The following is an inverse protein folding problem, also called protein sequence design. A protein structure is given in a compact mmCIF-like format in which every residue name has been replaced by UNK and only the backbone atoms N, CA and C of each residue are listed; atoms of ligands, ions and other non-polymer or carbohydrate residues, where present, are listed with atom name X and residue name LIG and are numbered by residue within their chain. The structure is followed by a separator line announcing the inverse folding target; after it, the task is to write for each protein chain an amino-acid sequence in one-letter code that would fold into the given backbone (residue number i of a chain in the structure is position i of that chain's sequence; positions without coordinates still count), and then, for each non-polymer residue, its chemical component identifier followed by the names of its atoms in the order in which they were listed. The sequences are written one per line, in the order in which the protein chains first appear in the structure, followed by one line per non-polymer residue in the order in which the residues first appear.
data_IF_152449043507
#
_entry.id   IF_152449043507
#
_cell.length_a   1.000
_cell.length_b   1.000
_cell.length_c   1.000
_cell.angle_alpha   90.00
_cell.angle_beta   90.00
_cell.angle_gamma   90.00
#
_symmetry.space_group_name_H-M   'P 1'
#
loop_
_entity.id
_entity.type
_entity.pdbx_description
1 polymer ?
#
# COMPACT_ATOMS: atom_id res chain seq x y z
N UNK A 1 10.30 -10.93 -9.22
CA UNK A 1 11.63 -11.50 -9.74
C UNK A 1 11.19 -10.63 -10.63
N UNK A 2 10.87 -9.96 -11.85
CA UNK A 2 10.79 -9.43 -12.91
C UNK A 2 11.37 -8.30 -13.07
N UNK A 3 11.01 -7.28 -11.74
CA UNK A 3 12.22 -6.72 -11.56
C UNK A 3 13.06 -6.12 -11.16
N UNK A 4 13.54 -7.17 -10.17
CA UNK A 4 14.79 -7.53 -9.83
C UNK A 4 15.79 -8.18 -10.83
N UNK A 5 15.39 -9.46 -11.77
CA UNK A 5 16.47 -9.82 -12.24
C UNK A 5 16.04 -9.39 -13.78
N UNK A 6 14.90 -8.86 -14.07
CA UNK A 6 14.99 -8.20 -15.90
C UNK A 6 15.23 -6.80 -15.65
N UNK A 7 15.00 -6.08 -14.69
CA UNK A 7 15.31 -4.34 -14.66
C UNK A 7 16.55 -4.21 -13.68
N UNK A 8 16.87 -4.78 -12.97
CA UNK A 8 18.21 -5.08 -12.05
C UNK A 8 17.79 -4.16 -11.12
N UNK A 9 16.82 -4.06 -10.41
CA UNK A 9 16.15 -2.97 -9.43
C UNK A 9 15.96 -3.79 -8.28
N UNK A 10 16.54 -2.83 -6.91
CA UNK A 10 16.17 -3.12 -5.73
C UNK A 10 14.50 -3.41 -5.64
N UNK A 11 13.67 -3.87 -4.77
CA UNK A 11 12.58 -4.14 -4.64
C UNK A 11 12.28 -4.44 -3.21
N UNK A 12 10.95 -3.46 -2.29
CA UNK A 12 11.22 -3.54 -1.28
C UNK A 12 9.84 -3.99 -1.23
N UNK A 13 9.34 -4.79 -0.42
CA UNK A 13 7.84 -5.64 -0.99
C UNK A 13 6.75 -5.32 0.66
N UNK A 14 5.87 -4.13 0.49
CA UNK A 14 4.93 -3.54 1.52
C UNK A 14 3.65 -3.95 1.12
N UNK A 15 3.27 -4.82 1.86
CA UNK A 15 1.57 -5.89 1.82
C UNK A 15 0.84 -4.82 2.45
N UNK A 16 -0.27 -4.68 1.96
CA UNK A 16 -1.39 -4.27 2.74
C UNK A 16 -1.90 -5.84 3.54
N UNK A 17 -1.53 -5.85 5.11
CA UNK A 17 -1.46 -6.84 5.92
C UNK A 17 -1.93 -6.58 7.24
N UNK A 18 -2.98 -6.41 6.87
CA UNK A 18 -4.07 -5.50 8.07
C UNK A 18 -3.83 -6.09 9.71
N UNK A 19 -3.05 -5.01 10.23
CA UNK A 19 -3.33 -5.18 11.61
C UNK A 19 -4.20 -4.44 11.89
N UNK A 20 -5.22 -3.47 10.76
CA UNK A 20 -6.40 -2.55 11.25
C UNK A 20 -7.37 -3.14 10.01
N UNK A 21 -8.57 -3.17 10.24
CA UNK A 21 -9.81 -3.75 8.61
C UNK A 21 -10.50 -2.96 8.88
N UNK A 22 -10.62 -1.47 9.55
CA UNK A 22 -11.51 -0.46 9.49
C UNK A 22 -11.47 0.04 7.99
N UNK A 23 -12.61 0.36 7.75
CA UNK A 23 -13.21 0.91 6.11
C UNK A 23 -13.87 2.53 6.29
N UNK A 24 -12.90 3.83 5.52
CA UNK A 24 -13.14 4.81 5.77
C UNK A 24 -14.41 4.95 4.67
N UNK A 25 -15.34 5.72 5.18
CA UNK A 25 -17.03 5.99 4.80
C UNK A 25 -17.25 7.20 4.82
N UNK A 26 -17.57 7.55 3.72
CA UNK A 26 -17.82 9.55 2.92
C UNK A 26 -19.38 9.69 3.58
N UNK A 27 -20.32 8.48 4.41
CA UNK A 27 -21.46 8.84 5.21
C UNK A 27 -21.72 7.79 6.20
N UNK A 28 -21.99 8.56 7.05
CA UNK A 28 -21.99 7.91 8.65
C UNK A 28 -23.07 7.02 8.42
N UNK A 29 -24.56 6.83 7.79
CA UNK A 29 -25.22 5.71 7.15
C UNK A 29 -25.51 5.25 5.86
N UNK A 30 -26.38 4.04 6.15
CA UNK A 30 -26.70 3.53 4.55
C UNK A 30 -28.05 3.26 4.23
N UNK A 31 -28.63 3.78 3.79
CA UNK A 31 -30.19 3.11 3.17
C UNK A 31 -30.63 2.35 2.19
N UNK A 32 -31.02 0.93 2.74
CA UNK A 32 -31.52 0.34 1.94
C UNK A 32 -33.30 -0.13 2.16
N UNK A 33 -33.74 -0.20 1.08
CA UNK A 33 -35.27 -0.38 0.69
C UNK A 33 -35.94 0.67 1.83
N UNK A 34 -35.33 1.73 2.04
CA UNK A 34 -35.95 3.05 2.87
C UNK A 34 -35.55 2.92 4.41
N UNK A 35 -35.26 1.91 4.86
CA UNK A 35 -34.60 1.86 6.18
C UNK A 35 -33.03 2.75 6.07
N UNK A 36 -32.73 3.56 6.83
CA UNK A 36 -31.46 4.12 7.54
C UNK A 36 -30.71 3.56 8.56
N UNK A 37 -29.85 3.15 8.33
CA UNK A 37 -29.13 2.26 9.34
C UNK A 37 -27.46 2.99 9.55
N UNK A 38 -26.92 2.81 10.29
CA UNK A 38 -25.07 2.97 10.74
C UNK A 38 -24.46 2.39 8.95
N UNK A 39 -23.38 3.04 8.69
CA UNK A 39 -22.74 2.23 7.69
C UNK A 39 -22.17 1.32 7.85
N UNK A 40 -21.94 0.21 7.17
CA UNK A 40 -20.58 -0.47 7.59
C UNK A 40 -19.40 -0.44 7.71
N UNK A 41 -18.46 -0.44 8.59
CA UNK A 41 -17.34 0.38 8.64
C UNK A 41 -16.21 -0.63 8.46
N UNK A 42 -15.98 -1.74 8.84
CA UNK A 42 -15.43 -2.75 8.27
C UNK A 42 -15.60 -3.81 9.72
N UNK A 43 -14.98 -5.07 9.64
CA UNK A 43 -15.41 -6.19 10.37
C UNK A 43 -14.85 -6.34 12.10
N UNK A 44 -13.65 -5.29 12.12
CA UNK A 44 -13.27 -4.73 13.39
C UNK A 44 -14.07 -4.18 14.44
N UNK A 45 -15.03 -3.32 13.36
CA UNK A 45 -16.16 -2.74 14.05
C UNK A 45 -17.75 -2.65 14.39
N UNK A 46 -18.30 -3.30 13.22
CA UNK A 46 -19.36 -3.78 12.90
C UNK A 46 -19.72 -5.03 11.67
N UNK A 47 -20.34 -5.75 11.89
CA UNK A 47 -20.84 -6.75 10.79
C UNK A 47 -21.47 -5.80 9.75
N UNK A 48 -21.25 -6.69 8.74
CA UNK A 48 -21.68 -6.46 6.96
C UNK A 48 -23.28 -6.24 6.83
N UNK A 49 -24.08 -7.16 7.76
CA UNK A 49 -25.45 -7.80 7.09
C UNK A 49 -25.98 -6.14 8.11
N UNK A 50 -27.01 -6.28 7.22
CA UNK A 50 -28.06 -4.58 7.13
C UNK A 50 -29.40 -4.54 8.19
N UNK A 51 -28.82 -5.01 9.53
CA UNK A 51 -29.67 -4.86 10.57
C UNK A 51 -29.28 -3.75 11.81
N UNK A 52 -30.08 -3.42 12.71
CA UNK A 52 -29.53 -2.56 13.98
C UNK A 52 -28.31 -3.66 14.59
N UNK A 53 -28.97 -4.77 15.24
CA UNK A 53 -27.89 -5.25 15.91
C UNK A 53 -26.28 -5.57 15.55
N UNK A 54 -26.34 -5.55 13.92
CA UNK A 54 -25.32 -5.93 13.48
C UNK A 54 -24.24 -4.66 13.01
N UNK A 55 -24.92 -3.67 12.83
CA UNK A 55 -24.33 -2.09 12.69
C UNK A 55 -24.36 -1.51 13.84
N UNK A 56 -24.45 -2.36 15.12
CA UNK A 56 -24.26 -1.80 16.59
C UNK A 56 -22.75 -2.25 16.53
N UNK A 57 -21.14 -0.85 17.05
CA UNK A 57 -20.22 -1.50 17.02
C UNK A 57 -20.08 -2.58 18.41
N UNK A 58 -19.14 -3.27 17.96
CA UNK A 58 -18.49 -3.71 19.25
C UNK A 58 -16.94 -4.31 19.62
N UNK A 59 -16.69 -3.94 20.39
CA UNK A 59 -15.43 -4.01 20.82
C UNK A 59 -14.67 -5.28 20.72
N UNK A 60 -15.39 -6.68 20.81
CA UNK A 60 -15.15 -7.36 20.89
C UNK A 60 -14.07 -7.95 19.69
N UNK A 61 -14.77 -7.00 18.80
CA UNK A 61 -14.45 -7.50 17.38
C UNK A 61 -12.89 -6.98 16.75
N UNK A 62 -12.22 -5.91 17.58
CA UNK A 62 -11.54 -5.74 17.80
C UNK A 62 -9.95 -6.66 18.33
N UNK A 63 -10.56 -7.47 18.99
CA UNK A 63 -9.72 -8.67 19.90
C UNK A 63 -9.66 -9.41 18.85
N UNK A 64 -10.66 -9.71 18.21
CA UNK A 64 -11.08 -10.70 16.80
C UNK A 64 -9.86 -10.53 16.18
N UNK A 65 -10.41 -9.16 15.60
CA UNK A 65 -9.28 -8.82 14.50
C UNK A 65 -7.91 -8.61 15.04
N UNK A 66 -7.09 -8.81 15.90
CA UNK A 66 -6.24 -8.60 16.39
C UNK A 66 -5.35 -10.09 16.26
N UNK A 67 -6.13 -11.22 16.52
CA UNK A 67 -5.70 -12.30 17.09
C UNK A 67 -5.54 -13.24 15.51
N UNK A 68 -6.54 -12.26 14.23
CA UNK A 68 -6.49 -12.82 13.62
C UNK A 68 -5.76 -12.75 12.24
N UNK A 69 -5.16 -11.04 13.01
CA UNK A 69 -4.82 -10.53 12.51
C UNK A 69 -2.61 -11.43 12.60
N UNK A 70 -2.64 -11.43 13.39
CA UNK A 70 -1.47 -12.33 14.32
C UNK A 70 -0.82 -13.35 13.90
N UNK A 71 -2.31 -14.23 13.86
CA UNK A 71 -1.87 -15.67 13.03
C UNK A 71 -1.68 -15.46 11.76
N UNK A 72 -2.03 -14.57 11.34
CA UNK A 72 -1.89 -14.85 9.44
C UNK A 72 -0.89 -14.13 9.56
N UNK A 73 -0.20 -13.08 10.46
CA UNK A 73 1.42 -12.36 9.98
C UNK A 73 2.36 -13.81 10.14
N UNK A 74 1.96 -14.58 11.34
CA UNK A 74 2.86 -15.40 11.81
C UNK A 74 2.71 -16.65 10.93
N UNK A 75 1.90 -17.19 10.23
CA UNK A 75 1.95 -17.56 8.66
C UNK A 75 2.58 -17.49 7.70
N UNK A 76 2.26 -16.38 7.09
CA UNK A 76 3.01 -15.57 6.40
C UNK A 76 4.66 -15.70 6.63
N UNK A 77 4.62 -15.18 7.78
CA UNK A 77 6.46 -15.02 8.16
C UNK A 77 6.74 -16.08 8.13
N UNK A 78 6.44 -17.44 8.45
CA UNK A 78 6.97 -18.87 8.27
C UNK A 78 7.27 -19.37 6.81
N UNK A 79 6.18 -18.86 5.71
CA UNK A 79 5.93 -18.96 4.40
C UNK A 79 7.43 -18.61 3.59
N UNK A 80 7.40 -16.95 3.98
CA UNK A 80 7.99 -15.98 3.55
C UNK A 80 9.77 -16.45 3.84
N UNK A 81 10.03 -17.06 5.00
CA UNK A 81 11.06 -17.38 6.01
C UNK A 81 11.95 -18.63 5.22
N UNK A 82 10.83 -19.79 5.51
CA UNK A 82 10.77 -21.12 5.19
C UNK A 82 11.21 -21.52 3.86
N UNK A 83 11.29 -20.61 2.55
CA UNK A 83 11.76 -20.99 1.43
C UNK A 83 10.38 -21.43 0.60
N UNK A 84 9.08 -20.86 0.45
CA UNK A 84 8.25 -21.76 0.09
C UNK A 84 7.53 -20.38 -0.91
N UNK A 85 8.20 -19.15 -0.58
CA UNK A 85 7.96 -18.10 -1.92
C UNK A 85 9.32 -17.68 -2.34
N UNK A 86 10.22 -19.06 -2.50
CA UNK A 86 11.83 -18.41 -3.12
C UNK A 86 11.61 -17.69 -4.44
N UNK A 87 13.02 -17.30 -4.74
CA UNK A 87 12.58 -16.68 -6.09
C UNK A 87 12.45 -17.17 -7.82
N UNK A 88 13.04 -18.60 -7.25
CA UNK A 88 13.58 -19.56 -8.13
C UNK A 88 11.68 -19.98 -8.88
N UNK A 89 10.93 -20.68 -7.28
CA UNK A 89 9.98 -21.03 -7.62
C UNK A 89 8.64 -20.39 -7.51
N UNK A 90 8.77 -19.05 -7.10
CA UNK A 90 8.12 -17.69 -7.82
C UNK A 90 7.90 -17.80 -9.25
N UNK A 91 9.56 -17.24 -10.27
CA UNK A 91 9.43 -17.31 -11.10
C UNK A 91 8.83 -18.60 -12.03
N UNK A 92 8.61 -20.09 -11.72
CA UNK A 92 8.13 -20.99 -12.09
C UNK A 92 6.61 -20.70 -11.97
N UNK A 93 6.06 -20.05 -11.03
CA UNK A 93 4.50 -19.90 -10.98
C UNK A 93 3.98 -18.57 -11.76
N UNK A 94 5.02 -17.77 -12.16
CA UNK A 94 3.98 -16.26 -12.98
C UNK A 94 4.20 -17.01 -14.29
N UNK A 95 4.88 -18.17 -15.12
CA UNK A 95 5.25 -18.33 -16.49
C UNK A 95 4.37 -19.33 -16.49
N UNK A 96 4.02 -20.22 -15.40
CA UNK A 96 2.41 -21.20 -15.50
C UNK A 96 1.28 -20.14 -15.60
N UNK A 97 0.96 -18.87 -15.17
CA UNK A 97 -0.26 -17.85 -14.87
C UNK A 97 0.06 -17.37 -16.00
N UNK A 98 1.09 -16.70 -17.38
CA UNK A 98 1.16 -16.16 -17.99
C UNK A 98 0.98 -16.95 -19.61
N UNK A 99 1.18 -18.60 -19.59
CA UNK A 99 0.44 -18.90 -20.94
C UNK A 99 -0.85 -18.48 -21.03
N UNK A 100 -1.07 -18.40 -22.80
CA UNK A 100 -1.89 -18.39 -23.10
C UNK A 100 -2.54 -16.95 -23.21
N UNK A 101 -2.38 -15.97 -22.85
CA UNK A 101 -1.98 -14.42 -23.32
C UNK A 101 -1.76 -14.34 -24.26
N UNK A 102 -2.05 -13.03 -24.47
CA UNK A 102 -1.81 -12.11 -25.39
C UNK A 102 -0.59 -11.73 -25.35
N UNK A 103 0.20 -11.49 -24.34
CA UNK A 103 1.46 -10.99 -23.78
C UNK A 103 2.26 -11.97 -23.72
N UNK A 104 1.95 -13.14 -23.61
CA UNK A 104 3.03 -14.61 -23.40
C UNK A 104 4.25 -14.22 -23.98
N UNK A 105 4.38 -14.29 -25.20
CA UNK A 105 5.56 -13.93 -25.85
C UNK A 105 6.68 -13.02 -25.30
N UNK A 106 5.94 -11.60 -25.37
CA UNK A 106 6.92 -10.52 -24.42
C UNK A 106 7.43 -10.61 -23.26
N UNK A 107 6.47 -11.68 -22.62
CA UNK A 107 6.85 -12.02 -20.99
C UNK A 107 7.48 -13.10 -21.18
N UNK A 108 7.77 -14.17 -21.96
CA UNK A 108 8.85 -15.22 -21.92
C UNK A 108 10.28 -14.68 -22.49
N UNK A 109 10.55 -13.17 -23.05
CA UNK A 109 11.35 -12.94 -23.44
C UNK A 109 12.23 -12.16 -22.13
N UNK A 110 11.34 -11.98 -21.34
CA UNK A 110 11.53 -11.08 -19.99
C UNK A 110 12.23 -12.65 -19.12
N UNK A 111 11.12 -13.86 -19.07
CA UNK A 111 11.40 -15.08 -18.72
C UNK A 111 12.99 -15.32 -19.25
N UNK A 112 13.71 -15.72 -20.77
CA UNK A 112 14.55 -15.78 -20.69
C UNK A 112 15.78 -15.70 -19.71
N UNK A 113 15.54 -14.22 -20.02
CA UNK A 113 17.09 -13.15 -18.91
C UNK A 113 16.98 -13.85 -17.72
N UNK A 114 15.88 -13.95 -17.19
CA UNK A 114 15.84 -14.30 -15.79
C UNK A 114 16.26 -15.71 -15.70
N UNK A 115 15.64 -16.46 -16.26
CA UNK A 115 16.22 -18.22 -16.39
C UNK A 115 18.05 -18.12 -16.61
N UNK A 116 18.49 -17.63 -17.60
CA UNK A 116 19.81 -17.28 -17.89
C UNK A 116 20.55 -16.09 -16.62
N UNK A 117 19.94 -15.69 -15.30
CA UNK A 117 20.95 -15.12 -14.48
C UNK A 117 21.00 -16.15 -13.39
N UNK A 118 19.46 -16.92 -13.31
CA UNK A 118 19.59 -18.18 -12.31
C UNK A 118 20.33 -19.19 -12.64
N UNK A 119 20.35 -19.89 -14.10
CA UNK A 119 21.55 -20.17 -14.26
C UNK A 119 22.35 -19.95 -13.96
N UNK A 120 23.07 -18.99 -14.24
CA UNK A 120 24.77 -18.33 -14.21
C UNK A 120 24.93 -18.73 -13.00
N UNK A 121 23.53 -17.86 -11.63
CA UNK A 121 24.05 -18.23 -10.52
C UNK A 121 24.28 -19.46 -9.85
N UNK A 122 23.20 -20.71 -10.33
CA UNK A 122 23.35 -21.78 -10.32
C UNK A 122 24.95 -22.31 -10.25
N UNK A 123 25.40 -22.00 -11.74
CA UNK A 123 26.70 -22.34 -12.35
C UNK A 123 27.75 -21.76 -11.45
N UNK A 124 27.60 -20.74 -10.59
CA UNK A 124 28.83 -20.45 -9.57
C UNK A 124 28.67 -20.62 -8.32
N UNK A 125 27.58 -21.87 -8.37
CA UNK A 125 27.30 -22.55 -6.60
C UNK A 125 26.43 -21.59 -6.03
N UNK A 126 26.21 -20.32 -6.59
CA UNK A 126 24.42 -19.70 -5.85
C UNK A 126 23.37 -20.36 -5.90
N UNK A 127 22.46 -20.86 -5.04
CA UNK A 127 21.07 -21.09 -5.36
C UNK A 127 20.37 -20.80 -3.97
N UNK A 128 19.09 -21.16 -3.82
CA UNK A 128 18.22 -20.83 -2.75
C UNK A 128 18.08 -21.84 -1.42
N UNK A 129 19.36 -23.20 -2.29
CA UNK A 129 19.31 -23.97 -0.58
C UNK A 129 20.59 -23.19 0.23
N UNK A 130 21.84 -22.13 -0.24
CA UNK A 130 22.67 -21.67 0.30
C UNK A 130 22.88 -20.34 0.33
N UNK A 131 21.58 -20.01 -0.73
CA UNK A 131 22.11 -18.57 -0.45
C UNK A 131 20.37 -17.49 1.14
N UNK A 132 20.39 -16.87 1.66
CA UNK A 132 19.33 -16.19 2.24
C UNK A 132 18.56 -15.50 1.35
N UNK A 133 19.45 -14.84 0.67
CA UNK A 133 18.66 -13.87 -0.20
C UNK A 133 17.70 -14.44 -1.17
N UNK A 134 18.20 -15.42 -2.05
CA UNK A 134 17.06 -16.78 -2.88
C UNK A 134 16.20 -17.28 -2.00
N UNK A 135 16.87 -17.57 -1.04
CA UNK A 135 15.34 -18.48 -0.40
C UNK A 135 14.17 -17.31 0.53
N UNK A 136 15.21 -16.32 1.02
CA UNK A 136 13.78 -15.93 1.99
C UNK A 136 13.03 -14.65 1.11
N UNK A 137 11.86 -14.21 1.65
CA UNK A 137 10.96 -13.10 0.68
C UNK A 137 11.42 -12.24 2.25
N UNK A 138 11.68 -11.22 1.88
CA UNK A 138 11.44 -10.12 3.07
C UNK A 138 10.11 -9.54 2.69
N UNK A 139 8.75 -9.51 3.61
CA UNK A 139 7.70 -8.73 3.17
C UNK A 139 7.59 -7.95 4.74
N UNK A 140 7.44 -6.85 4.28
CA UNK A 140 6.49 -5.49 5.06
C UNK A 140 5.40 -5.52 5.24
N UNK A 141 4.45 -5.04 6.46
CA UNK A 141 3.34 -4.71 6.74
C UNK A 141 2.73 -3.51 7.01
N UNK A 142 1.72 -2.74 6.12
CA UNK A 142 1.10 -1.38 6.03
C UNK A 142 -0.22 -1.27 6.16
N UNK A 143 -1.02 -0.87 6.46
CA UNK A 143 -2.49 -0.13 6.75
C UNK A 143 -2.54 1.42 6.52
N UNK A 144 -4.08 1.69 6.83
CA UNK A 144 -4.39 2.99 7.22
C UNK A 144 -4.30 3.07 8.32
N UNK A 145 -3.61 4.10 9.07
CA UNK A 145 -3.68 4.49 10.44
C UNK A 145 -5.50 5.19 10.71
N UNK A 146 -6.14 4.28 10.30
CA UNK A 146 -7.82 5.07 10.69
C UNK A 146 -8.45 5.30 11.88
N UNK A 147 -8.04 4.11 12.95
CA UNK A 147 -8.67 4.16 14.41
C UNK A 147 -7.54 4.49 14.99
N UNK A 148 -7.31 5.89 15.64
CA UNK A 148 -6.23 5.92 16.34
C UNK A 148 -6.26 5.50 17.80
N UNK A 149 -7.46 4.91 18.31
CA UNK A 149 -7.47 4.40 19.62
C UNK A 149 -6.71 2.79 19.64
N UNK A 150 -6.67 2.27 18.21
CA UNK A 150 -6.45 0.76 17.93
C UNK A 150 -4.40 0.97 17.90
N UNK A 151 -4.20 1.89 17.55
CA UNK A 151 -2.68 2.70 17.14
C UNK A 151 -2.14 3.01 18.11
N UNK A 152 -2.48 3.49 18.99
CA UNK A 152 -2.35 3.99 20.51
C UNK A 152 -2.08 2.84 21.18
N UNK A 153 -3.01 2.12 21.19
CA UNK A 153 -2.66 0.82 22.07
C UNK A 153 -1.36 -0.19 21.43
N UNK A 154 -1.00 0.41 20.27
CA UNK A 154 0.58 -0.76 19.84
C UNK A 154 1.52 0.28 19.62
N UNK A 155 1.47 1.77 20.39
CA UNK A 155 2.32 2.51 20.06
C UNK A 155 3.33 1.78 21.14
N UNK A 156 4.87 1.62 21.19
CA UNK A 156 6.00 1.64 22.24
C UNK A 156 7.06 2.18 21.98
N UNK A 157 7.86 2.57 23.12
CA UNK A 157 8.65 3.38 23.23
C UNK A 157 9.88 1.96 22.24
N UNK A 158 10.92 2.42 22.10
CA UNK A 158 12.26 1.53 21.27
C UNK A 158 12.82 1.94 22.71
N UNK A 159 13.16 0.50 22.86
CA UNK A 159 14.68 0.72 24.47
C UNK A 159 15.19 -0.05 23.80
N UNK A 160 15.58 -0.51 22.64
CA UNK A 160 17.15 -1.21 21.73
C UNK A 160 18.20 0.00 21.32
N UNK A 161 17.59 1.07 20.94
CA UNK A 161 17.99 2.44 20.45
C UNK A 161 18.11 3.51 21.59
N UNK A 162 19.62 4.52 21.52
CA UNK A 162 19.53 5.28 22.32
C UNK A 162 18.18 6.09 22.53
N UNK A 163 17.71 6.97 21.23
CA UNK A 163 17.39 7.42 20.85
C UNK A 163 15.60 7.69 21.68
N UNK A 164 15.46 6.22 21.76
CA UNK A 164 13.83 6.01 22.41
C UNK A 164 12.70 6.34 22.00
N UNK A 165 13.02 6.49 20.36
CA UNK A 165 11.52 7.01 19.63
C UNK A 165 10.64 5.94 19.87
N UNK A 166 9.30 6.36 19.56
CA UNK A 166 8.13 5.55 19.52
C UNK A 166 7.84 5.06 18.48
N UNK A 167 7.46 3.66 18.32
CA UNK A 167 7.09 3.13 16.89
C UNK A 167 5.92 2.56 17.23
N UNK A 168 4.83 2.50 15.96
CA UNK A 168 3.49 1.94 15.77
C UNK A 168 4.24 0.04 15.70
N UNK A 169 3.80 -0.05 16.40
CA UNK A 169 3.77 -1.98 16.24
C UNK A 169 2.84 -2.61 15.57
N UNK A 170 1.49 -1.86 15.33
CA UNK A 170 0.56 -2.50 14.15
C UNK A 170 1.24 -3.20 13.23
N UNK A 171 1.91 -2.30 12.45
CA UNK A 171 2.59 -2.11 10.82
C UNK A 171 3.95 -2.00 11.26
N UNK A 172 4.65 -2.51 9.86
CA UNK A 172 6.14 -1.78 9.86
C UNK A 172 5.78 -0.35 9.13
N UNK A 173 4.77 -0.35 8.36
CA UNK A 173 4.15 1.10 8.06
C UNK A 173 3.05 1.14 8.06
N UNK A 174 2.54 2.78 8.47
CA UNK A 174 1.58 3.40 8.17
C UNK A 174 1.11 4.24 7.11
N UNK A 175 -0.27 4.34 6.84
CA UNK A 175 -0.21 5.79 6.06
C UNK A 175 -1.70 5.99 6.44
N UNK A 176 -1.70 7.89 6.08
CA UNK A 176 -2.68 8.61 6.16
C UNK A 176 -4.10 8.71 5.13
N UNK A 177 -4.94 8.96 5.58
CA UNK A 177 -5.75 8.90 4.43
C UNK A 177 -6.05 9.88 3.85
N UNK A 178 -7.07 9.83 2.31
CA UNK A 178 -7.41 11.47 1.76
C UNK A 178 -7.76 12.57 2.62
N UNK A 179 -9.41 11.48 3.57
CA UNK A 179 -9.89 12.39 4.34
C UNK A 179 -9.35 12.74 5.96
N UNK A 180 -8.28 12.65 6.50
CA UNK A 180 -7.72 12.39 7.44
C UNK A 180 -6.43 12.98 7.70
N UNK A 181 -5.96 13.38 6.49
CA UNK A 181 -4.44 14.64 6.43
C UNK A 181 -5.07 15.75 6.77
N UNK A 182 -5.81 16.39 7.64
CA UNK A 182 -5.84 17.81 7.54
C UNK A 182 -4.53 18.06 8.71
N UNK A 183 -3.96 19.44 8.37
CA UNK A 183 -2.74 19.69 9.07
C UNK A 183 -2.90 19.64 10.41
N UNK A 184 -3.98 20.31 11.14
CA UNK A 184 -4.02 20.05 12.90
C UNK A 184 -5.05 19.44 13.26
N UNK A 185 -5.43 17.86 12.28
CA UNK A 185 -6.25 17.12 12.47
C UNK A 185 -4.93 15.76 13.13
N UNK A 186 -5.90 15.05 14.45
CA UNK A 186 -5.45 14.20 15.37
C UNK A 186 -4.55 12.72 14.33
N UNK A 187 -4.60 12.62 13.24
CA UNK A 187 -4.25 11.67 12.26
C UNK A 187 -2.53 11.98 12.22
N UNK A 188 -2.31 13.51 11.65
CA UNK A 188 -1.24 14.06 11.60
C UNK A 188 -0.36 14.26 12.83
N UNK A 189 -1.28 14.62 13.65
CA UNK A 189 -0.57 14.58 15.14
C UNK A 189 0.43 13.18 15.57
N UNK A 190 -0.39 12.11 15.29
CA UNK A 190 -0.25 10.70 15.71
C UNK A 190 1.10 10.46 14.70
N UNK A 191 0.79 10.61 13.41
CA UNK A 191 2.15 10.42 12.61
C UNK A 191 3.26 11.29 12.23
N UNK A 192 3.56 11.93 13.30
CA UNK A 192 4.25 12.57 13.45
C UNK A 192 5.11 12.03 14.73
N UNK A 193 4.30 11.82 15.66
CA UNK A 193 5.44 11.43 16.61
C UNK A 193 5.72 10.05 16.47
N UNK A 194 4.98 9.15 15.93
CA UNK A 194 6.25 7.79 15.45
C UNK A 194 7.41 7.63 14.81
N UNK A 195 8.14 6.84 14.75
CA UNK A 195 9.36 6.75 13.61
C UNK A 195 9.21 6.01 12.98
N UNK A 196 7.90 4.90 12.58
CA UNK A 196 7.70 3.75 11.55
C UNK A 196 7.64 5.11 10.09
N UNK A 197 8.40 4.41 8.93
CA UNK A 197 8.05 5.05 7.82
C UNK A 197 6.92 5.59 7.51
N UNK A 198 6.21 6.52 7.10
CA UNK A 198 4.75 6.42 6.76
C UNK A 198 4.33 6.93 5.48
N UNK A 199 3.09 6.60 5.30
CA UNK A 199 2.50 7.64 4.28
C UNK A 199 1.32 8.49 4.51
N UNK A 200 1.26 9.01 3.11
CA UNK A 200 -0.02 9.93 2.95
C UNK A 200 -0.84 9.87 1.53
N UNK A 201 -1.85 10.10 1.34
CA UNK A 201 -2.83 9.74 0.48
C UNK A 201 -3.10 11.11 -0.59
N UNK A 202 -2.73 10.99 -1.46
CA UNK A 202 -2.51 12.25 -2.30
C UNK A 202 -3.77 12.99 -3.48
N UNK A 203 -5.05 12.87 -3.20
CA UNK A 203 -6.26 12.84 -3.95
C UNK A 203 -6.28 14.63 -4.65
N UNK A 204 -6.68 14.84 -5.78
CA UNK A 204 -7.15 15.40 -6.51
C UNK A 204 -7.36 16.73 -6.08
N UNK A 205 -7.78 16.74 -4.75
CA UNK A 205 -8.17 18.17 -4.10
C UNK A 205 -7.10 18.69 -3.15
N UNK A 206 -5.82 18.37 -3.26
CA UNK A 206 -4.63 18.82 -2.49
C UNK A 206 -4.00 19.66 -2.81
N UNK A 207 -3.92 21.02 -2.11
CA UNK A 207 -3.38 21.79 -2.93
C UNK A 207 -1.51 21.65 -2.48
N UNK A 208 -0.57 22.17 -3.55
CA UNK A 208 1.09 22.38 -3.23
C UNK A 208 1.35 22.61 -2.09
N UNK A 209 1.01 24.38 -1.64
CA UNK A 209 1.43 24.79 -0.67
C UNK A 209 0.77 24.13 0.96
N UNK A 210 -0.35 23.04 1.12
CA UNK A 210 -0.57 22.35 1.57
C UNK A 210 -0.01 21.33 2.04
N UNK A 211 0.16 20.78 0.91
CA UNK A 211 1.10 19.51 0.93
C UNK A 211 2.35 19.55 1.48
N UNK A 212 3.02 20.76 1.00
CA UNK A 212 4.46 21.17 1.51
C UNK A 212 4.56 21.20 3.00
N UNK A 213 3.57 21.89 3.67
CA UNK A 213 3.37 22.06 5.14
C UNK A 213 3.29 20.67 5.73
N UNK A 214 2.71 19.80 5.04
CA UNK A 214 1.97 18.46 5.63
C UNK A 214 3.47 17.47 5.59
N UNK A 215 4.83 17.94 4.59
CA UNK A 215 5.49 16.96 4.37
C UNK A 215 6.86 17.46 5.20
N UNK A 216 6.98 19.13 5.86
CA UNK A 216 7.41 19.58 6.55
C UNK A 216 6.80 18.84 8.29
N UNK A 217 5.80 18.74 8.27
CA UNK A 217 5.06 18.18 9.66
C UNK A 217 5.92 17.26 10.14
N UNK A 218 5.82 16.20 8.89
CA UNK A 218 5.60 14.99 9.07
C UNK A 218 6.95 13.85 8.99
N UNK A 219 7.86 14.65 8.04
CA UNK A 219 9.40 14.79 7.99
C UNK A 219 10.45 15.84 8.10
N UNK A 220 10.36 16.65 9.32
CA UNK A 220 10.95 17.72 9.49
C UNK A 220 11.99 17.79 9.28
N UNK A 221 13.44 16.30 9.66
CA UNK A 221 14.10 16.33 9.16
C UNK A 221 15.01 15.65 8.36
N UNK A 222 13.90 15.85 7.14
CA UNK A 222 13.97 15.31 5.64
C UNK A 222 14.73 14.40 5.37
N UNK A 223 14.42 13.19 5.99
CA UNK A 223 14.79 11.64 6.20
C UNK A 223 14.37 11.20 4.66
N UNK A 224 15.39 10.69 4.02
CA UNK A 224 14.81 9.85 2.84
C UNK A 224 14.50 8.56 3.09
N UNK A 225 13.20 8.86 2.66
CA UNK A 225 12.15 7.00 2.69
C UNK A 225 11.72 7.36 3.64
N UNK A 226 11.34 8.18 4.47
CA UNK A 226 10.81 8.19 5.84
C UNK A 226 9.25 8.66 4.96
N UNK A 227 8.96 9.42 4.36
CA UNK A 227 7.38 9.68 3.86
C UNK A 227 7.30 8.95 2.44
N UNK A 228 6.18 8.59 2.20
CA UNK A 228 5.87 7.60 1.37
C UNK A 228 4.60 8.87 0.64
N UNK A 229 4.44 9.83 -0.71
CA UNK A 229 3.65 10.61 -0.96
C UNK A 229 2.75 9.45 -1.93
N UNK A 230 1.57 9.38 -1.97
CA UNK A 230 0.57 8.02 -2.23
C UNK A 230 -0.35 9.00 -3.33
N UNK A 231 -0.24 9.04 -4.61
CA UNK A 231 -1.08 9.65 -5.53
C UNK A 231 -2.19 8.83 -5.68
N UNK A 232 -3.44 9.75 -5.53
CA UNK A 232 -4.38 8.74 -6.39
C UNK A 232 -5.40 9.88 -6.86
N UNK A 233 -5.30 9.78 -8.05
CA UNK A 233 -5.69 11.65 -9.13
C UNK A 233 -7.26 10.69 -9.65
N UNK A 234 -7.28 9.74 -10.23
CA UNK A 234 -7.70 9.28 -11.31
C UNK A 234 -7.56 9.43 -12.70
N UNK A 235 -7.30 8.72 -13.71
CA UNK A 235 -6.80 8.58 -15.03
C UNK A 235 -7.24 9.79 -15.82
N UNK A 236 -8.81 10.67 -15.56
CA UNK A 236 -8.93 11.70 -16.25
C UNK A 236 -8.17 13.33 -15.66
N UNK A 237 -7.34 13.18 -14.87
CA UNK A 237 -7.19 14.05 -13.39
C UNK A 237 -5.17 14.19 -13.25
N UNK A 238 -4.33 12.75 -13.49
CA UNK A 238 -3.71 12.72 -12.85
C UNK A 238 -2.26 13.36 -13.21
N UNK A 239 -2.13 13.74 -14.77
CA UNK A 239 -1.52 14.70 -15.50
C UNK A 239 -1.53 15.91 -14.77
N UNK A 240 -2.87 16.51 -15.01
CA UNK A 240 -2.87 18.02 -14.51
C UNK A 240 -3.14 18.26 -12.59
N UNK A 241 -3.15 17.32 -12.14
CA UNK A 241 -3.41 17.37 -10.27
C UNK A 241 -2.07 17.14 -10.29
N UNK A 242 -1.17 15.99 -10.09
CA UNK A 242 0.19 15.56 -9.96
C UNK A 242 1.23 16.09 -10.26
N UNK A 243 1.24 17.32 -11.50
CA UNK A 243 2.28 17.85 -12.02
C UNK A 243 2.79 19.37 -11.06
N UNK A 244 1.80 19.94 -10.39
CA UNK A 244 2.05 21.57 -9.33
C UNK A 244 2.73 20.45 -8.32
N UNK A 245 2.12 19.02 -8.08
CA UNK A 245 2.83 18.42 -6.55
C UNK A 245 4.25 18.07 -6.90
N UNK A 246 4.17 17.38 -7.90
CA UNK A 246 5.88 17.26 -8.34
C UNK A 246 6.82 18.45 -8.15
N UNK A 247 6.29 19.71 -8.37
CA UNK A 247 7.28 20.35 -9.04
C UNK A 247 7.25 21.27 -7.95
N UNK A 248 6.50 21.67 -6.79
CA UNK A 248 6.74 22.06 -5.82
C UNK A 248 7.77 21.37 -4.61
N UNK A 249 7.24 20.06 -4.62
CA UNK A 249 8.42 19.18 -3.81
C UNK A 249 9.98 19.24 -4.43
N UNK A 250 9.92 19.09 -5.55
CA UNK A 250 11.31 19.43 -6.45
C UNK A 250 11.85 20.92 -6.19
N UNK A 251 11.15 21.86 -6.02
CA UNK A 251 11.50 22.85 -6.05
C UNK A 251 11.82 23.45 -4.27
N UNK A 252 11.46 22.31 -3.34
CA UNK A 252 11.31 22.49 -1.95
C UNK A 252 12.72 21.52 -1.35
N UNK A 253 12.89 20.85 -2.22
CA UNK A 253 14.18 19.57 -2.37
C UNK A 253 13.88 19.08 -0.66
N UNK A 254 12.36 18.75 -0.69
CA UNK A 254 11.75 17.82 0.22
C UNK A 254 12.44 16.12 -0.23
N UNK A 255 12.57 15.48 0.77
CA UNK A 255 13.20 13.80 0.01
C UNK A 255 11.96 13.16 0.45
N UNK A 256 10.86 12.99 -0.70
CA UNK A 256 10.31 11.79 -0.56
C UNK A 256 9.88 10.42 -1.49
N UNK A 257 9.32 9.90 -1.27
CA UNK A 257 8.59 8.54 -2.09
C UNK A 257 7.39 8.42 -2.79
N UNK A 258 7.40 8.95 -3.91
CA UNK A 258 6.30 9.29 -4.77
C UNK A 258 6.15 7.68 -4.95
N UNK A 259 4.60 6.97 -4.75
CA UNK A 259 3.55 5.98 -5.38
C UNK A 259 2.07 5.91 -5.82
N UNK A 260 1.96 5.50 -7.17
CA UNK A 260 0.45 5.33 -7.43
C UNK A 260 -0.25 4.94 -6.84
N UNK A 261 -1.46 5.11 -7.08
CA UNK A 261 -2.51 4.12 -6.31
C UNK A 261 -3.74 4.57 -7.22
N UNK A 262 -3.48 3.97 -8.51
CA UNK A 262 -4.66 3.79 -9.03
C UNK A 262 -5.93 3.33 -9.10
N UNK A 263 -6.24 2.66 -7.98
CA UNK A 263 -7.35 1.98 -7.70
C UNK A 263 -8.26 3.17 -7.31
N UNK A 264 -8.07 3.97 -6.38
CA UNK A 264 -8.79 4.56 -5.60
C UNK A 264 -9.82 5.94 -6.10
N UNK A 265 -8.53 6.19 -7.14
CA UNK A 265 -9.16 7.33 -7.71
C UNK A 265 -10.24 7.25 -8.87
N UNK A 266 -10.45 5.99 -9.28
CA UNK A 266 -10.70 5.60 -10.42
C UNK A 266 -12.22 4.38 -10.48
N UNK A 267 -12.98 4.57 -8.96
CA UNK A 267 -14.17 3.74 -8.56
C UNK A 267 -14.94 4.34 -9.46
N UNK A 268 -16.17 3.31 -10.07
CA UNK A 268 -17.46 3.33 -10.72
C UNK A 268 -18.11 2.47 -9.74
N UNK A 269 -19.85 2.86 -10.36
CA UNK A 269 -21.11 1.64 -9.25
C UNK A 269 -21.18 1.12 -10.90
N UNK A 270 -20.95 -0.18 -10.74
CA UNK A 270 -21.61 -0.73 -12.05
C UNK A 270 -23.04 -0.95 -11.82
N UNK A 271 -23.70 -1.74 -12.72
CA UNK A 271 -25.01 -1.69 -12.78
C UNK A 271 -25.63 -2.74 -11.56
N UNK A 272 -25.10 -3.73 -11.28
CA UNK A 272 -24.88 -4.79 -10.07
C UNK A 272 -25.29 -3.89 -8.78
N UNK A 273 -24.90 -2.56 -8.74
CA UNK A 273 -24.80 -1.62 -7.52
C UNK A 273 -23.65 -1.88 -6.55
N UNK A 274 -22.48 -2.69 -7.34
CA UNK A 274 -21.28 -2.84 -6.51
C UNK A 274 -20.21 -2.20 -7.21
N UNK A 275 -19.47 -1.08 -6.03
CA UNK A 275 -17.94 -0.67 -6.52
C UNK A 275 -17.14 -1.45 -7.09
N UNK A 276 -17.09 -1.36 -8.89
CA UNK A 276 -15.74 -1.94 -9.42
C UNK A 276 -15.04 -0.83 -9.60
N UNK A 277 -13.80 -1.12 -10.74
CA UNK A 277 -12.86 -0.11 -11.67
C UNK A 277 -12.81 -0.73 -13.04
N UNK A 278 -12.76 -0.22 -14.14
CA UNK A 278 -12.25 -0.37 -15.20
C UNK A 278 -10.46 -0.42 -15.85
N UNK A 279 -10.56 -1.26 -15.86
CA UNK A 279 -9.03 -1.69 -16.56
C UNK A 279 -8.17 -0.80 -17.12
N UNK A 280 -8.38 -0.43 -18.15
CA UNK A 280 -8.25 0.89 -18.64
C UNK A 280 -7.74 2.12 -18.13
N UNK A 281 -9.14 2.66 -17.15
CA UNK A 281 -8.83 3.48 -16.37
C UNK A 281 -7.55 3.65 -15.44
N UNK A 282 -7.55 2.14 -14.88
CA UNK A 282 -6.42 1.94 -13.84
C UNK A 282 -5.30 2.30 -14.65
N UNK A 283 -4.72 1.86 -15.85
CA UNK A 283 -3.54 1.83 -16.42
C UNK A 283 -3.25 3.07 -17.04
N UNK A 284 -4.29 3.89 -17.34
CA UNK A 284 -4.02 4.97 -18.05
C UNK A 284 -3.68 5.99 -16.61
N UNK A 285 -4.35 5.81 -15.59
CA UNK A 285 -3.94 6.72 -14.75
C UNK A 285 -2.05 5.85 -14.31
N UNK A 286 -1.63 5.24 -13.98
CA UNK A 286 -0.62 4.39 -14.18
C UNK A 286 0.11 5.16 -14.93
N UNK A 287 0.13 5.21 -16.39
CA UNK A 287 0.71 6.16 -17.40
C UNK A 287 1.11 7.39 -17.44
N UNK A 288 -0.02 7.81 -17.02
CA UNK A 288 0.00 9.54 -16.39
C UNK A 288 0.73 9.83 -15.33
N UNK A 289 0.48 8.57 -14.21
CA UNK A 289 1.58 9.19 -13.06
C UNK A 289 2.99 9.38 -13.51
N UNK A 290 3.83 8.17 -14.56
CA UNK A 290 4.79 8.09 -14.92
C UNK A 290 5.06 9.83 -16.04
N UNK A 291 4.10 9.85 -16.89
CA UNK A 291 4.15 10.83 -17.80
C UNK A 291 4.34 12.56 -17.39
N UNK A 292 3.24 12.08 -15.92
CA UNK A 292 3.79 13.69 -14.98
C UNK A 292 5.49 13.92 -14.38
N UNK A 293 5.76 12.52 -13.88
CA UNK A 293 6.89 12.36 -13.69
C UNK A 293 7.94 12.64 -14.42
N UNK A 294 8.08 12.40 -15.70
CA UNK A 294 8.88 12.42 -16.77
C UNK A 294 8.85 13.76 -17.33
N UNK A 295 7.45 15.06 -17.17
CA UNK A 295 7.47 16.52 -17.85
C UNK A 295 8.35 16.76 -16.72
N UNK A 296 8.56 16.76 -15.33
CA UNK A 296 8.86 17.29 -14.69
C UNK A 296 10.63 17.11 -13.86
N UNK A 297 10.74 15.70 -14.48
CA UNK A 297 12.24 15.29 -14.56
C UNK A 297 12.62 14.86 -12.85
N UNK A 298 11.45 14.19 -12.30
CA UNK A 298 11.25 13.67 -11.45
C UNK A 298 11.23 11.53 -11.24
N UNK A 299 11.38 11.28 -10.53
CA UNK A 299 11.58 9.74 -10.23
C UNK A 299 10.95 9.33 -9.65
N UNK A 300 9.89 8.32 -10.51
CA UNK A 300 8.84 7.41 -10.17
C UNK A 300 9.29 6.49 -9.27
N UNK A 301 8.90 5.71 -8.12
CA UNK A 301 9.19 4.83 -6.92
C UNK A 301 8.76 4.04 -7.29
N UNK A 302 7.16 3.89 -7.14
CA UNK A 302 6.47 2.49 -7.03
C UNK A 302 4.79 3.04 -7.88
N UNK A 303 4.31 1.87 -7.67
CA UNK A 303 2.83 2.20 -8.13
C UNK A 303 2.01 0.62 -7.03
N UNK A 304 1.20 1.14 -6.61
CA UNK A 304 0.38 0.21 -5.63
C UNK A 304 0.17 -1.04 -6.74
N UNK A 305 0.01 -2.29 -6.28
CA UNK A 305 -0.06 -3.23 -7.02
C UNK A 305 -1.21 -3.93 -6.28
N UNK A 306 -2.78 -3.91 -6.41
CA UNK A 306 -3.54 -4.62 -6.46
C UNK A 306 -3.56 -6.05 -6.68
N UNK A 307 -3.61 -7.02 -5.97
CA UNK A 307 -4.08 -8.02 -5.91
C UNK A 307 -5.60 -7.81 -5.92
N UNK A 308 -6.41 -8.04 -7.25
CA UNK A 308 -8.25 -8.01 -7.04
C UNK A 308 -8.21 -9.14 -5.84
N UNK A 309 -8.93 -8.21 -4.84
CA UNK A 309 -9.43 -9.05 -3.56
C UNK A 309 -10.69 -9.83 -4.85
N UNK A 310 -10.08 -11.44 -4.57
CA UNK A 310 -10.84 -12.36 -5.24
C UNK A 310 -12.39 -12.80 -5.10
N UNK A 311 -12.68 -12.01 -4.16
CA UNK A 311 -14.24 -11.57 -3.05
C UNK A 311 -14.01 -10.16 -1.88
N UNK A 312 -14.42 -9.25 -2.30
CA UNK A 312 -14.82 -8.61 -1.42
C UNK A 312 -16.96 -8.16 -2.15
N UNK A 313 -17.12 -8.87 -1.49
CA UNK A 313 -18.75 -8.52 -1.73
C UNK A 313 -18.86 -7.36 -0.69
#
# INVERSE_FOLDING_TARGET
VVLTFGLSMPVVKVARMAGQFANPRSSATEVIDGIELPSYRGDMINAIGFTEEERIPDPVRLLRAYHQSSATLNLIRAFATGGLANLEAVHAWTLDYVKGSAEASRYEEIASRINEALDFMRACGVSSANSRSLRETRLYTSHEALLLNYEEAFTRQDTITPEGSEFSTSAHMLWIGDRTRQLDGAHVEYMRGIANPIGMKCGPSLDPDEMLKLIETLNPDNVPGRLTLIARMGAGQVREKLTPLLEKVKQSGQKVVWCCDPMHGNTVKASSGFKTRRVDDVLEEVRGFFDAHDAVGTYPVSYTHLTLPTNTT
#
